data_IF_322256183014
#
_entry.id   IF_322256183014
#
_cell.length_a   1.000
_cell.length_b   1.000
_cell.length_c   1.000
_cell.angle_alpha   90.00
_cell.angle_beta   90.00
_cell.angle_gamma   90.00
#
_symmetry.space_group_name_H-M   'P 1'
#
loop_
_entity.id
_entity.type
_entity.pdbx_description
1 polymer ?
#
# COMPACT_ATOMS: atom_id res chain seq x y z
N UNK A 1 -7.65 -15.82 -69.51
CA UNK A 1 -9.01 -16.10 -68.34
C UNK A 1 -7.94 -17.06 -67.44
N UNK A 2 -7.26 -17.78 -67.91
CA UNK A 2 -7.06 -19.11 -66.81
C UNK A 2 -5.77 -18.79 -65.70
N UNK A 3 -4.91 -17.59 -65.80
CA UNK A 3 -4.21 -16.80 -64.87
C UNK A 3 -4.87 -16.36 -63.85
N UNK A 4 -6.11 -16.07 -64.11
CA UNK A 4 -6.65 -15.24 -63.04
C UNK A 4 -7.50 -15.68 -62.33
N UNK A 5 -8.28 -17.23 -62.39
CA UNK A 5 -8.67 -18.69 -62.09
C UNK A 5 -7.85 -19.30 -60.93
N UNK A 6 -6.74 -19.24 -61.51
CA UNK A 6 -5.82 -20.13 -60.92
C UNK A 6 -4.96 -19.80 -59.80
N UNK A 7 -4.87 -17.58 -60.08
CA UNK A 7 -4.95 -17.25 -58.30
C UNK A 7 -5.32 -17.21 -57.67
N UNK A 8 -6.94 -17.24 -57.73
CA UNK A 8 -7.86 -17.06 -56.68
C UNK A 8 -8.04 -18.75 -55.89
N UNK A 9 -7.36 -19.51 -57.05
CA UNK A 9 -7.75 -20.92 -55.92
C UNK A 9 -6.59 -21.19 -55.03
N UNK A 10 -5.51 -20.65 -55.83
CA UNK A 10 -4.15 -20.70 -54.70
C UNK A 10 -4.51 -19.82 -53.32
N UNK A 11 -5.06 -18.74 -53.66
CA UNK A 11 -5.19 -17.86 -52.66
C UNK A 11 -6.48 -18.10 -51.64
N UNK A 12 -6.72 -18.93 -51.84
CA UNK A 12 -8.16 -19.76 -51.25
C UNK A 12 -7.77 -21.20 -50.53
N UNK A 13 -6.67 -21.88 -51.39
CA UNK A 13 -6.08 -22.86 -50.78
C UNK A 13 -5.03 -22.66 -49.18
N UNK A 14 -4.26 -21.47 -49.64
CA UNK A 14 -3.37 -20.86 -48.55
C UNK A 14 -3.84 -20.42 -47.69
N UNK A 15 -5.34 -19.71 -47.74
CA UNK A 15 -6.30 -19.21 -46.61
C UNK A 15 -6.86 -20.60 -45.81
N UNK A 16 -6.92 -21.10 -46.76
CA UNK A 16 -7.95 -22.46 -45.65
C UNK A 16 -6.49 -23.54 -45.25
N UNK A 17 -5.10 -23.41 -45.71
CA UNK A 17 -4.23 -24.10 -44.51
C UNK A 17 -3.39 -23.47 -43.93
N UNK A 18 -3.90 -22.18 -43.75
CA UNK A 18 -3.46 -21.09 -42.57
C UNK A 18 -4.58 -21.37 -41.26
N UNK A 19 -5.67 -21.35 -41.89
CA UNK A 19 -7.17 -21.50 -41.03
C UNK A 19 -7.51 -22.64 -40.21
N UNK A 20 -6.98 -23.77 -41.08
CA UNK A 20 -6.53 -24.90 -40.38
C UNK A 20 -5.64 -25.20 -39.59
N UNK A 21 -4.18 -25.08 -40.20
CA UNK A 21 -3.23 -24.99 -38.82
C UNK A 21 -3.94 -24.10 -37.29
N UNK A 22 -4.57 -22.68 -37.82
CA UNK A 22 -4.71 -22.16 -36.61
C UNK A 22 -5.56 -22.98 -35.99
N UNK A 23 -6.76 -23.29 -36.48
CA UNK A 23 -7.73 -24.25 -35.83
C UNK A 23 -7.10 -25.72 -35.20
N UNK A 24 -6.08 -26.54 -35.34
CA UNK A 24 -5.58 -27.53 -34.79
C UNK A 24 -4.98 -26.90 -33.87
N UNK A 25 -4.03 -26.19 -33.73
CA UNK A 25 -2.79 -25.46 -32.94
C UNK A 25 -4.20 -24.06 -32.10
N UNK A 26 -5.18 -24.42 -31.80
CA UNK A 26 -6.06 -23.44 -31.10
C UNK A 26 -5.62 -23.84 -29.74
N UNK A 27 -4.95 -23.13 -28.71
CA UNK A 27 -5.02 -23.01 -27.10
C UNK A 27 -6.85 -23.98 -26.55
N UNK A 28 -6.47 -24.83 -26.41
CA UNK A 28 -8.01 -25.50 -25.12
C UNK A 28 -8.62 -24.09 -25.01
N UNK A 29 -9.79 -24.69 -25.00
CA UNK A 29 -10.82 -23.65 -25.12
C UNK A 29 -10.33 -23.68 -23.28
N UNK A 30 -10.40 -22.48 -22.90
CA UNK A 30 -10.80 -22.74 -21.34
C UNK A 30 -11.77 -23.21 -20.81
N UNK A 31 -11.97 -24.66 -20.45
CA UNK A 31 -13.42 -25.41 -19.99
C UNK A 31 -14.08 -24.71 -18.92
N UNK A 32 -15.23 -25.07 -18.72
CA UNK A 32 -16.16 -24.51 -17.64
C UNK A 32 -15.99 -24.26 -16.28
N UNK A 33 -14.74 -23.96 -16.14
CA UNK A 33 -14.49 -24.14 -14.81
C UNK A 33 -14.79 -22.10 -14.73
N UNK A 34 -15.58 -21.36 -14.28
CA UNK A 34 -15.98 -20.08 -14.02
C UNK A 34 -14.79 -19.81 -13.35
N UNK A 35 -14.34 -18.79 -13.40
CA UNK A 35 -12.69 -18.62 -12.65
C UNK A 35 -13.36 -18.22 -11.23
N UNK A 36 -12.69 -19.42 -10.12
CA UNK A 36 -12.97 -19.37 -8.59
C UNK A 36 -11.99 -17.64 -8.34
N UNK A 37 -13.44 -17.41 -7.54
CA UNK A 37 -13.12 -15.92 -7.02
C UNK A 37 -11.65 -16.09 -6.36
N UNK A 38 -10.15 -15.24 -6.74
CA UNK A 38 -9.40 -14.88 -6.10
C UNK A 38 -9.48 -14.81 -4.81
N UNK A 39 -8.53 -15.53 -3.69
CA UNK A 39 -8.53 -15.63 -2.35
C UNK A 39 -7.74 -13.98 -2.13
N UNK A 40 -9.10 -13.76 -1.12
CA UNK A 40 -8.25 -12.16 -0.75
C UNK A 40 -7.24 -12.47 0.43
N UNK A 41 -6.01 -11.79 0.12
CA UNK A 41 -5.03 -12.23 1.04
C UNK A 41 -4.67 -10.62 1.48
N UNK A 42 -4.87 -10.57 3.07
CA UNK A 42 -4.37 -9.88 3.82
C UNK A 42 -3.62 -8.59 3.41
N UNK A 43 -4.16 -7.36 3.69
CA UNK A 43 -2.65 -6.29 3.42
C UNK A 43 -1.89 -6.05 3.97
N UNK A 44 -0.64 -6.48 3.66
CA UNK A 44 0.88 -6.97 4.03
C UNK A 44 1.39 -5.63 4.44
N UNK A 45 1.05 -4.78 4.03
CA UNK A 45 1.39 -3.07 4.51
C UNK A 45 0.69 -2.19 4.59
N UNK A 46 0.56 -0.91 5.69
CA UNK A 46 -0.20 0.21 5.90
C UNK A 46 0.65 1.50 6.05
N UNK A 47 0.34 2.65 5.69
CA UNK A 47 1.01 3.91 5.53
C UNK A 47 0.31 4.97 6.05
N UNK A 48 0.20 5.57 6.82
CA UNK A 48 -0.62 6.79 7.28
C UNK A 48 0.18 8.12 7.38
N UNK A 49 -0.61 9.36 7.68
CA UNK A 49 0.39 10.24 8.06
C UNK A 49 -0.60 11.25 8.79
N UNK A 50 -0.10 11.56 9.99
CA UNK A 50 -0.72 12.79 10.57
C UNK A 50 0.09 14.22 10.49
N UNK A 51 -0.91 14.79 9.98
CA UNK A 51 -0.57 15.88 10.02
C UNK A 51 0.59 17.31 11.42
N UNK A 52 0.73 18.46 10.87
CA UNK A 52 1.53 18.75 12.20
C UNK A 52 0.19 19.06 13.33
N UNK A 53 -0.36 19.21 14.44
CA UNK A 53 -0.60 19.90 15.39
C UNK A 53 -0.69 21.33 15.57
N UNK A 54 -1.50 21.75 15.94
CA UNK A 54 -1.48 23.13 16.37
C UNK A 54 -0.19 23.50 17.06
N UNK A 55 0.44 25.04 16.54
CA UNK A 55 1.67 25.42 16.95
C UNK A 55 1.17 26.39 18.39
N UNK A 56 0.39 26.03 18.89
CA UNK A 56 -0.19 26.78 20.32
C UNK A 56 0.52 26.06 21.41
N UNK A 57 0.99 27.30 22.11
CA UNK A 57 1.41 26.33 23.51
C UNK A 57 0.16 25.93 24.47
N UNK A 58 -0.79 26.38 24.71
CA UNK A 58 -1.89 25.73 25.27
C UNK A 58 -2.53 24.59 24.74
N UNK A 59 -1.96 24.07 23.54
CA UNK A 59 -2.53 22.96 22.98
C UNK A 59 -2.18 21.64 23.31
N UNK A 60 -3.02 21.34 23.41
CA UNK A 60 -2.81 19.44 24.04
C UNK A 60 -2.75 18.62 22.52
N UNK A 61 -2.20 17.87 22.26
CA UNK A 61 -1.99 16.83 21.37
C UNK A 61 -2.19 14.67 21.75
N UNK A 62 -3.13 14.63 21.89
CA UNK A 62 -3.33 12.90 22.03
C UNK A 62 -3.16 12.17 20.71
N UNK A 63 -2.82 11.46 20.59
CA UNK A 63 -2.55 9.87 19.27
C UNK A 63 -3.04 8.57 20.55
N UNK A 64 -3.61 8.16 19.04
CA UNK A 64 -4.41 7.16 19.31
C UNK A 64 -4.24 5.95 18.44
N UNK A 65 -3.54 5.02 18.39
CA UNK A 65 -2.99 4.05 17.41
C UNK A 65 -3.74 2.54 17.97
N UNK A 66 -4.37 2.41 16.70
CA UNK A 66 -5.35 0.93 16.82
C UNK A 66 -5.51 0.00 15.72
N UNK A 67 -4.65 -1.39 15.74
CA UNK A 67 -5.18 -2.25 14.81
C UNK A 67 -6.50 -3.11 15.51
N UNK A 68 -7.32 -3.68 14.54
CA UNK A 68 -8.42 -4.96 14.61
C UNK A 68 -7.83 -6.07 14.81
N UNK A 69 -7.88 -7.18 15.60
CA UNK A 69 -7.65 -8.59 15.19
C UNK A 69 -8.19 -8.99 14.31
N UNK A 70 -6.92 -9.82 12.91
CA UNK A 70 -8.03 -10.49 11.91
C UNK A 70 -7.30 -11.36 12.10
N UNK A 71 -8.56 -12.26 11.41
CA UNK A 71 -7.51 -13.93 10.98
C UNK A 71 -7.27 -14.14 9.62
N UNK A 72 -6.07 -14.67 10.00
CA UNK A 72 -5.28 -14.85 8.39
C UNK A 72 -3.84 -14.09 7.84
N UNK A 73 -3.78 -13.64 8.98
CA UNK A 73 -2.43 -12.94 8.93
C UNK A 73 -1.36 -13.09 9.45
N UNK A 74 -0.39 -12.98 8.78
CA UNK A 74 1.31 -13.35 9.47
C UNK A 74 1.30 -13.23 11.16
N UNK A 75 1.94 -14.14 11.56
CA UNK A 75 1.74 -14.03 12.86
C UNK A 75 3.00 -13.12 13.55
N UNK A 76 3.59 -12.27 12.75
CA UNK A 76 4.50 -11.33 13.50
C UNK A 76 4.19 -9.90 12.40
N UNK A 77 4.98 -8.99 12.64
CA UNK A 77 4.57 -7.35 12.43
C UNK A 77 4.73 -6.42 13.24
N UNK A 78 5.20 -5.54 12.50
CA UNK A 78 5.41 -4.19 13.54
C UNK A 78 4.56 -3.08 13.04
N UNK A 79 4.01 -1.90 13.79
CA UNK A 79 3.33 -1.09 13.68
C UNK A 79 4.21 -0.01 14.73
N UNK A 80 4.28 1.47 13.93
CA UNK A 80 5.17 2.25 14.68
C UNK A 80 4.71 3.48 13.91
N UNK A 81 4.52 5.20 14.92
CA UNK A 81 4.55 6.16 14.27
C UNK A 81 5.53 7.01 14.77
N UNK A 82 6.36 7.65 13.36
CA UNK A 82 7.50 8.70 13.98
C UNK A 82 7.75 9.87 13.41
N UNK A 83 8.64 10.64 13.81
CA UNK A 83 8.41 12.18 13.52
C UNK A 83 8.52 12.02 11.57
N UNK A 84 8.07 12.98 10.79
CA UNK A 84 8.05 13.22 9.40
C UNK A 84 9.23 13.99 8.70
N UNK A 85 10.31 13.42 7.88
CA UNK A 85 11.09 14.04 7.60
C UNK A 85 10.68 15.43 6.97
N UNK A 86 11.54 16.67 7.47
CA UNK A 86 11.20 17.97 6.91
C UNK A 86 12.70 18.12 5.96
N UNK A 87 12.32 18.34 5.36
CA UNK A 87 13.45 19.43 3.85
C UNK A 87 13.17 20.76 4.45
N UNK A 88 14.04 21.37 4.95
CA UNK A 88 14.06 22.76 5.43
C UNK A 88 13.90 23.22 3.83
N UNK A 89 13.57 23.95 3.43
CA UNK A 89 14.22 25.07 1.92
C UNK A 89 14.96 26.32 2.32
N UNK A 90 15.26 26.21 3.63
CA UNK A 90 15.76 27.63 4.09
C UNK A 90 16.97 26.91 4.67
N UNK A 91 18.40 26.72 3.90
CA UNK A 91 19.63 26.26 4.61
C UNK A 91 20.63 27.31 4.05
N UNK A 92 20.74 28.28 4.82
CA UNK A 92 21.75 28.95 4.66
C UNK A 92 22.81 29.59 5.94
N UNK A 93 22.86 27.62 6.39
CA UNK A 93 23.63 27.77 7.88
C UNK A 93 23.55 26.04 8.28
N UNK A 94 24.96 25.74 8.37
CA UNK A 94 25.09 24.12 7.83
C UNK A 94 24.69 23.73 9.99
N UNK A 95 23.71 22.66 9.90
CA UNK A 95 23.77 22.06 10.67
C UNK A 95 23.31 21.09 10.35
N UNK A 96 24.42 19.65 10.26
CA UNK A 96 23.83 18.48 9.56
C UNK A 96 23.04 18.12 10.45
N UNK A 97 21.80 17.48 9.59
CA UNK A 97 20.36 16.61 9.67
C UNK A 97 21.15 15.43 10.38
N UNK A 98 21.79 14.97 11.66
CA UNK A 98 21.94 14.03 12.25
C UNK A 98 21.16 13.04 12.17
N UNK A 99 20.80 11.41 11.33
CA UNK A 99 20.40 10.75 11.50
C UNK A 99 20.62 10.05 12.98
N UNK A 100 20.03 10.51 13.96
CA UNK A 100 19.27 9.96 15.04
C UNK A 100 18.41 8.95 14.62
N UNK A 101 18.44 8.26 14.85
CA UNK A 101 17.18 7.16 15.11
C UNK A 101 16.42 7.56 16.27
N UNK A 102 15.17 8.49 15.47
CA UNK A 102 14.25 8.80 16.04
C UNK A 102 13.55 7.69 16.68
N UNK A 103 13.46 7.60 17.57
CA UNK A 103 12.56 6.85 18.51
C UNK A 103 11.38 6.74 18.36
N UNK A 104 10.62 5.74 17.78
CA UNK A 104 8.98 6.45 17.36
C UNK A 104 8.25 6.87 18.42
N UNK A 105 7.51 7.67 17.98
CA UNK A 105 7.00 8.51 19.23
C UNK A 105 5.58 7.47 20.07
N UNK A 106 5.04 6.46 18.99
CA UNK A 106 4.18 5.33 19.41
C UNK A 106 4.64 4.31 18.34
N UNK A 107 4.47 2.80 19.43
CA UNK A 107 4.39 1.85 18.99
C UNK A 107 3.87 0.69 19.22
N UNK A 108 2.49 0.31 18.95
CA UNK A 108 1.13 -0.82 19.49
C UNK A 108 2.63 -2.20 19.55
N UNK A 109 2.44 -2.68 20.92
CA UNK A 109 2.17 -3.69 21.53
C UNK A 109 1.86 -5.00 20.73
N UNK A 110 0.34 -5.04 20.64
CA UNK A 110 -0.42 -5.89 20.17
C UNK A 110 -1.46 -5.88 19.59
N UNK A 111 -2.22 -6.17 18.29
CA UNK A 111 -3.32 -5.79 17.75
C UNK A 111 -4.67 -6.06 18.24
N UNK A 112 -5.57 -5.68 18.75
CA UNK A 112 -6.84 -5.13 19.71
C UNK A 112 -6.56 -4.42 20.85
N UNK A 113 -5.64 -4.03 20.83
CA UNK A 113 -5.02 -2.80 22.31
C UNK A 113 -4.77 -1.27 21.44
N UNK A 114 -5.57 -0.60 21.51
CA UNK A 114 -5.14 1.09 21.22
C UNK A 114 -3.77 1.08 22.14
N UNK A 115 -2.70 1.78 21.52
CA UNK A 115 -1.73 2.60 21.87
C UNK A 115 -1.78 3.67 22.13
N UNK A 116 -1.59 4.98 22.84
CA UNK A 116 -1.81 6.15 23.03
C UNK A 116 -0.50 6.88 23.16
N UNK A 117 -0.45 7.43 22.73
CA UNK A 117 0.84 9.07 22.85
C UNK A 117 0.49 10.42 23.14
N UNK A 118 0.83 11.08 23.90
CA UNK A 118 0.37 12.24 24.29
C UNK A 118 1.83 13.44 23.37
N UNK A 119 1.38 15.05 23.07
CA UNK A 119 2.06 16.09 22.90
C UNK A 119 1.83 17.39 23.27
N UNK A 120 2.69 18.25 23.29
CA UNK A 120 2.02 19.52 23.91
C UNK A 120 2.59 20.85 23.57
N UNK A 121 2.11 21.55 23.24
CA UNK A 121 2.28 23.58 22.39
C UNK A 121 2.98 22.86 21.43
N UNK A 122 3.72 24.11 20.52
CA UNK A 122 4.12 24.11 19.45
C UNK A 122 5.07 22.68 18.82
N UNK A 123 5.60 22.09 19.82
CA UNK A 123 6.92 20.79 19.65
C UNK A 123 6.33 19.75 19.03
N UNK A 124 5.11 19.05 18.79
CA UNK A 124 4.73 18.00 18.26
C UNK A 124 5.28 18.14 16.49
N UNK A 125 5.98 17.46 16.00
CA UNK A 125 6.23 17.27 14.35
C UNK A 125 4.78 16.61 13.79
N UNK A 126 4.52 16.72 12.01
CA UNK A 126 3.88 15.96 11.76
C UNK A 126 4.33 14.50 11.72
N UNK A 127 3.30 13.30 12.00
CA UNK A 127 3.67 11.94 11.85
C UNK A 127 3.63 11.30 10.95
N UNK A 128 4.76 9.94 10.31
CA UNK A 128 4.22 9.09 9.36
C UNK A 128 4.28 7.97 9.97
N UNK A 129 3.39 7.19 9.75
CA UNK A 129 2.78 5.93 10.73
C UNK A 129 3.68 4.55 9.31
N UNK A 130 3.48 3.77 9.63
CA UNK A 130 3.77 2.19 9.15
C UNK A 130 3.24 1.16 10.05
N UNK A 131 2.65 -0.09 9.29
CA UNK A 131 2.18 -1.26 9.95
C UNK A 131 2.64 -2.30 8.58
N UNK A 132 3.14 -3.33 9.30
CA UNK A 132 3.38 -4.59 8.77
C UNK A 132 2.49 -5.45 9.50
N UNK A 133 2.71 -6.38 8.42
CA UNK A 133 2.03 -7.71 8.98
C UNK A 133 0.64 -7.53 9.50
N UNK A 134 0.45 -8.42 10.96
CA UNK A 134 -0.36 -9.02 11.78
C UNK A 134 -1.20 -7.35 12.69
N UNK A 135 -0.33 -6.19 12.14
CA UNK A 135 -0.42 -4.59 12.43
C UNK A 135 -1.26 -4.48 11.01
N UNK A 136 -0.89 -4.62 10.11
CA UNK A 136 -1.27 -3.63 8.62
C UNK A 136 -2.79 -3.90 8.09
N UNK A 137 -3.45 -4.87 8.58
CA UNK A 137 -5.04 -4.91 8.24
C UNK A 137 -5.65 -3.92 9.32
N UNK A 138 -6.47 -3.13 8.40
CA UNK A 138 -7.10 -2.08 9.33
C UNK A 138 -6.42 -0.82 10.27
N UNK A 139 -4.77 -0.83 10.42
CA UNK A 139 -4.38 -0.10 11.01
C UNK A 139 -5.27 1.54 10.97
N UNK A 140 -5.36 2.06 11.90
CA UNK A 140 -5.74 3.43 12.44
C UNK A 140 -5.00 3.99 13.14
N UNK A 141 -5.01 5.56 12.68
CA UNK A 141 -4.15 6.16 13.76
C UNK A 141 -5.27 7.46 14.08
N UNK A 142 -6.33 8.01 15.12
CA UNK A 142 -6.51 9.30 15.31
C UNK A 142 -5.42 10.52 16.61
N UNK A 143 -5.48 11.35 15.62
CA UNK A 143 -4.52 12.53 16.05
C UNK A 143 -5.70 13.42 16.94
N UNK A 144 -5.88 13.96 17.93
CA UNK A 144 -6.72 15.05 18.17
C UNK A 144 -5.92 15.86 19.06
N UNK A 145 -6.45 17.34 18.60
CA UNK A 145 -5.85 18.94 19.52
C UNK A 145 -6.62 19.50 19.79
N UNK A 146 -6.56 19.93 21.49
CA UNK A 146 -7.49 20.42 21.79
C UNK A 146 -6.65 21.99 22.70
N UNK A 147 -7.09 22.58 22.19
CA UNK A 147 -6.83 24.40 22.81
C UNK A 147 -7.52 25.05 23.35
#
# INVERSE_FOLDING_TARGET
>A
MNRTTLSLIAGATALAAVTGFASLNAPAASGDNTAKAATQQPVERTSLLCPQPSTSEIAKTSYTSYTPVTQGTADSGKAELQAAAVESADSTSGKKAGKKTVKAALKPAEPGKPATGDGSGAEPPALVGTAEGKFAPGWTVQETTAV
#
